data_IF_833335246486
#
_entry.id   IF_833335246486
#
_cell.length_a   1.000
_cell.length_b   1.000
_cell.length_c   1.000
_cell.angle_alpha   90.00
_cell.angle_beta   90.00
_cell.angle_gamma   90.00
#
_symmetry.space_group_name_H-M   'P 1'
#
loop_
_entity.id
_entity.type
_entity.pdbx_description
1 polymer ?
#
# COMPACT_ATOMS: atom_id res chain seq x y z
N UNK A 1 -25.51 -7.58 30.43
CA UNK A 1 -24.73 -7.37 29.39
C UNK A 1 -24.10 -8.45 29.11
N UNK A 2 -24.44 -9.61 27.80
CA UNK A 2 -22.80 -10.26 27.52
C UNK A 2 -22.11 -9.23 26.70
N UNK A 3 -21.08 -9.54 27.26
CA UNK A 3 -19.78 -8.37 26.03
C UNK A 3 -19.19 -9.52 25.25
N UNK A 4 -18.73 -9.01 24.06
CA UNK A 4 -18.07 -10.09 23.06
C UNK A 4 -17.23 -10.48 23.63
N UNK A 5 -16.37 -10.67 25.37
CA UNK A 5 -15.90 -11.02 25.87
C UNK A 5 -15.29 -12.51 25.53
N UNK A 6 -16.52 -13.68 25.65
CA UNK A 6 -16.40 -14.88 25.70
C UNK A 6 -16.75 -15.51 24.46
N UNK A 7 -16.84 -14.59 23.42
CA UNK A 7 -17.46 -15.09 22.19
C UNK A 7 -16.19 -15.90 21.48
N UNK A 8 -15.92 -16.84 20.58
CA UNK A 8 -14.94 -17.48 20.06
C UNK A 8 -14.94 -16.94 18.69
N UNK A 9 -13.68 -16.30 18.65
CA UNK A 9 -13.24 -16.01 17.12
C UNK A 9 -12.81 -16.78 16.40
N UNK A 10 -13.67 -16.84 14.80
CA UNK A 10 -13.65 -17.57 14.16
C UNK A 10 -12.77 -17.04 13.19
N UNK A 11 -11.23 -17.91 13.16
CA UNK A 11 -10.09 -17.35 12.43
C UNK A 11 -10.33 -18.22 10.95
N UNK A 12 -10.42 -17.37 10.07
CA UNK A 12 -10.81 -18.28 8.48
C UNK A 12 -8.95 -17.81 8.05
N UNK A 13 -9.02 -18.63 7.01
CA UNK A 13 -8.12 -18.47 6.06
C UNK A 13 -8.51 -19.30 4.82
N UNK A 14 -7.79 -18.29 3.88
CA UNK A 14 -8.61 -18.66 2.27
C UNK A 14 -8.31 -17.45 0.83
N UNK A 15 -8.80 -17.29 0.34
CA UNK A 15 -8.98 -16.47 -0.59
C UNK A 15 -9.10 -15.11 0.07
N UNK A 16 -9.13 -14.09 0.08
CA UNK A 16 -9.01 -12.38 0.16
C UNK A 16 -9.21 -12.15 -0.67
N UNK A 17 -10.52 -10.47 -0.62
CA UNK A 17 -10.16 -9.67 -1.80
C UNK A 17 -9.80 -8.45 -0.35
N UNK A 18 -8.95 -7.84 -1.05
CA UNK A 18 -8.19 -6.68 -0.29
C UNK A 18 -7.52 -6.22 -0.52
N UNK A 19 -7.22 -4.74 0.16
CA UNK A 19 -6.27 -3.73 -0.75
C UNK A 19 -4.76 -4.52 0.38
N UNK A 20 -3.63 -4.28 -0.06
CA UNK A 20 -2.53 -4.63 0.81
C UNK A 20 -2.45 -2.77 1.69
N UNK A 21 -1.52 -2.80 2.68
CA UNK A 21 -1.34 -1.75 2.97
C UNK A 21 -0.26 -0.57 2.42
N UNK A 22 -0.09 -0.86 1.14
CA UNK A 22 0.45 0.81 0.36
C UNK A 22 -0.91 1.48 0.40
N UNK A 23 -2.12 1.38 -0.34
CA UNK A 23 -3.30 1.80 -0.23
C UNK A 23 -3.51 2.85 0.97
N UNK A 24 -3.02 2.41 2.32
CA UNK A 24 -2.92 3.77 3.33
C UNK A 24 -2.07 5.01 3.01
N UNK A 25 -0.48 4.51 2.31
CA UNK A 25 -0.12 5.68 1.85
C UNK A 25 -0.71 6.94 1.41
N UNK A 26 -2.05 6.35 0.52
CA UNK A 26 -2.88 7.79 -0.26
C UNK A 26 -3.31 9.19 1.32
N UNK A 27 -3.68 8.05 2.25
CA UNK A 27 -4.09 9.37 3.27
C UNK A 27 -2.66 9.99 4.05
N UNK A 28 -1.94 8.24 4.15
CA UNK A 28 -1.05 9.52 5.32
C UNK A 28 -0.36 10.10 4.69
N UNK A 29 0.66 10.03 3.26
CA UNK A 29 1.06 11.33 2.61
C UNK A 29 0.07 12.71 2.65
N UNK A 30 -0.84 12.98 3.08
CA UNK A 30 -1.73 13.96 3.30
C UNK A 30 -1.64 14.41 4.89
N UNK A 31 -1.53 13.33 5.85
CA UNK A 31 -1.68 13.69 7.13
C UNK A 31 -0.63 13.78 7.62
N UNK A 32 0.72 13.46 6.94
CA UNK A 32 1.71 13.58 7.89
C UNK A 32 2.92 15.16 6.40
N UNK A 33 2.49 16.10 6.26
CA UNK A 33 2.62 17.28 5.19
C UNK A 33 4.87 17.11 4.85
N UNK A 34 5.41 16.72 6.24
CA UNK A 34 6.67 16.88 5.94
C UNK A 34 7.67 15.28 5.91
N UNK A 35 6.44 14.07 5.06
CA UNK A 35 6.85 12.75 4.67
C UNK A 35 6.81 12.71 3.15
N UNK A 36 8.24 11.73 2.83
CA UNK A 36 7.99 11.21 1.54
C UNK A 36 7.65 9.92 1.74
N UNK A 37 6.84 9.15 0.86
CA UNK A 37 7.15 7.51 0.63
C UNK A 37 7.18 7.26 -0.48
N UNK A 38 8.83 6.68 -0.74
CA UNK A 38 8.89 5.86 -1.52
C UNK A 38 8.80 4.41 -1.53
N UNK A 39 8.14 3.74 -2.33
CA UNK A 39 8.05 2.57 -2.71
C UNK A 39 9.03 1.81 -3.13
N UNK A 40 9.55 0.47 -2.84
CA UNK A 40 10.33 -0.17 -3.75
C UNK A 40 9.78 -0.91 -4.04
N UNK A 41 9.39 -1.35 -4.82
CA UNK A 41 8.52 -2.50 -5.64
C UNK A 41 8.18 -3.17 -7.25
N UNK A 42 7.53 -3.43 -7.49
CA UNK A 42 7.22 -4.20 -8.81
C UNK A 42 6.08 -2.75 -9.70
N UNK A 43 5.83 -3.19 -10.73
CA UNK A 43 5.07 -2.29 -12.06
C UNK A 43 3.19 -1.96 -11.18
N UNK A 44 3.20 -3.64 -10.79
CA UNK A 44 2.12 -3.42 -9.92
C UNK A 44 1.96 -2.78 -8.92
N UNK A 45 2.77 -2.59 -7.68
CA UNK A 45 2.64 -1.91 -6.70
C UNK A 45 2.32 -0.21 -7.13
N UNK A 46 2.96 0.15 -7.85
CA UNK A 46 2.93 1.71 -9.07
C UNK A 46 1.59 2.13 -9.47
N UNK A 47 0.97 0.81 -10.01
CA UNK A 47 -0.87 0.86 -10.84
C UNK A 47 -1.55 1.17 -9.49
N UNK A 48 -0.98 -0.07 -8.50
CA UNK A 48 -2.33 0.07 -7.49
C UNK A 48 -1.84 1.24 -6.41
N UNK A 49 -1.44 1.79 -6.43
CA UNK A 49 -1.15 2.89 -5.44
C UNK A 49 -1.62 4.44 -6.74
N UNK A 50 -1.68 4.21 -8.08
CA UNK A 50 -1.70 5.16 -9.05
C UNK A 50 -3.48 5.23 -9.14
N UNK A 51 -4.46 3.73 -9.59
CA UNK A 51 -5.76 3.49 -9.23
C UNK A 51 -6.29 3.58 -7.84
N UNK A 52 -5.17 3.78 -6.74
CA UNK A 52 -6.23 4.00 -5.33
C UNK A 52 -6.44 5.61 -5.46
N UNK A 53 -5.19 6.59 -5.47
CA UNK A 53 -4.95 7.59 -5.25
C UNK A 53 -6.22 8.30 -5.99
N UNK A 54 -6.49 7.53 -7.02
CA UNK A 54 -7.27 8.69 -8.24
C UNK A 54 -6.80 10.05 -8.30
N UNK A 55 -7.86 11.09 -9.03
CA UNK A 55 -7.64 12.28 -9.13
C UNK A 55 -6.62 13.13 -8.28
N UNK A 56 -5.62 12.09 -7.17
CA UNK A 56 -4.76 13.17 -6.05
C UNK A 56 -3.67 12.95 -7.20
N UNK A 57 -3.54 11.85 -7.51
CA UNK A 57 -2.29 11.73 -8.76
C UNK A 57 -1.28 13.17 -9.33
N UNK A 58 -2.38 14.06 -9.44
CA UNK A 58 -2.57 15.60 -10.45
C UNK A 58 -1.91 16.30 -9.62
N UNK A 59 -2.25 16.05 -8.10
CA UNK A 59 -1.80 17.30 -7.06
C UNK A 59 -0.72 17.24 -6.47
N UNK A 60 0.69 16.79 -7.40
CA UNK A 60 2.03 16.31 -7.19
C UNK A 60 2.13 15.84 -5.77
N UNK A 61 1.83 14.40 -5.73
CA UNK A 61 1.78 13.78 -4.05
C UNK A 61 3.07 13.80 -3.78
N UNK A 62 3.39 13.40 -2.60
CA UNK A 62 4.53 13.22 -1.71
C UNK A 62 4.38 12.07 -1.44
N UNK A 63 4.74 10.91 -2.88
CA UNK A 63 5.18 9.22 -3.09
C UNK A 63 5.92 8.71 -4.32
N UNK A 64 6.24 8.22 -4.04
CA UNK A 64 6.61 7.65 -5.69
C UNK A 64 6.89 5.81 -5.54
N UNK A 65 7.34 5.75 -6.72
CA UNK A 65 7.51 4.26 -6.66
C UNK A 65 8.38 3.85 -7.61
N UNK A 66 9.50 3.51 -6.76
CA UNK A 66 10.76 2.58 -7.50
C UNK A 66 10.81 1.47 -7.78
N UNK A 67 10.17 1.26 -8.90
CA UNK A 67 10.26 0.25 -9.99
C UNK A 67 11.11 -0.83 -10.08
N UNK A 68 11.41 -1.50 -9.36
CA UNK A 68 12.25 -2.82 -9.64
C UNK A 68 12.62 -3.12 -11.38
N UNK A 69 13.99 -3.97 -11.52
CA UNK A 69 14.29 -4.37 -13.12
C UNK A 69 14.67 -5.23 -12.97
N UNK A 70 14.87 -6.31 -13.91
CA UNK A 70 15.36 -7.62 -13.84
C UNK A 70 17.13 -7.37 -13.23
N UNK A 71 18.01 -6.04 -13.59
CA UNK A 71 19.11 -6.55 -12.88
C UNK A 71 19.71 -6.59 -11.39
N UNK A 72 18.03 -5.66 -10.69
CA UNK A 72 18.30 -5.49 -9.47
C UNK A 72 17.61 -6.65 -9.27
N UNK A 73 16.59 -7.61 -9.48
CA UNK A 73 16.66 -9.14 -9.29
C UNK A 73 17.89 -10.46 -9.20
N UNK A 74 18.51 -10.15 -10.02
CA UNK A 74 19.70 -10.67 -10.52
C UNK A 74 21.00 -10.02 -9.42
N UNK A 75 20.68 -9.33 -9.14
CA UNK A 75 22.17 -8.65 -8.14
C UNK A 75 23.46 -7.94 -9.05
N UNK A 76 22.50 -7.80 -10.60
CA UNK A 76 23.90 -7.24 -11.26
C UNK A 76 23.36 -6.37 -11.67
N UNK A 77 24.65 -5.48 -10.91
CA UNK A 77 24.54 -4.02 -11.25
C UNK A 77 26.35 -3.68 -10.15
#
# INVERSE_FOLDING_TARGET
MSGCSDDLVLKQRGQHEVFCGLTGIIWLHRKIQDAFFLVVGSRTCAHLIQSAAGVMIFAEPRFATAVMEEGDLAGMK
#
